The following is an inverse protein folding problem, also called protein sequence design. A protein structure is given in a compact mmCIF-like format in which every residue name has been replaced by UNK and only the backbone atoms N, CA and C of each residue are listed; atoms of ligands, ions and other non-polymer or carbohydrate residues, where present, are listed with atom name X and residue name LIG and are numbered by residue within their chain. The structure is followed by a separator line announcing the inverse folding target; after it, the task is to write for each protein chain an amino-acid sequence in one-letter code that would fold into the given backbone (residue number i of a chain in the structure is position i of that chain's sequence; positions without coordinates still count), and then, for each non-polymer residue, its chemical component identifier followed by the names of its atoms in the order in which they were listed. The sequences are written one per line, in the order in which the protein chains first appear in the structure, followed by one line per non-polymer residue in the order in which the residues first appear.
data_IF_333382995751
#
_entry.id   IF_333382995751
#
_cell.length_a   1.000
_cell.length_b   1.000
_cell.length_c   1.000
_cell.angle_alpha   90.00
_cell.angle_beta   90.00
_cell.angle_gamma   90.00
#
_symmetry.space_group_name_H-M   'P 1'
#
loop_
_entity.id
_entity.type
_entity.pdbx_description
1 polymer ?
#
# COMPACT_ATOMS: atom_id res chain seq x y z
N UNK A 1 -10.66 47.04 13.72
CA UNK A 1 -9.27 46.32 13.34
C UNK A 1 -10.63 47.04 11.74
N UNK A 2 -9.14 47.68 10.93
CA UNK A 2 -9.91 48.23 9.35
C UNK A 2 -9.95 47.81 7.92
N UNK A 3 -10.76 47.69 7.30
CA UNK A 3 -11.39 47.88 6.13
C UNK A 3 -10.50 46.86 4.94
N UNK A 4 -11.02 46.13 4.02
CA UNK A 4 -11.09 45.56 2.76
C UNK A 4 -10.48 46.75 2.02
N UNK A 5 -9.60 46.92 1.20
CA UNK A 5 -9.92 47.54 -0.38
C UNK A 5 -8.09 47.43 -0.75
N UNK A 6 -7.92 47.06 -2.33
CA UNK A 6 -8.44 46.56 -3.20
C UNK A 6 -7.70 46.56 -4.36
N UNK A 7 -7.35 45.72 -5.19
CA UNK A 7 -7.01 45.37 -6.68
C UNK A 7 -5.79 45.77 -7.47
N UNK A 8 -5.83 45.08 -8.61
CA UNK A 8 -5.28 45.72 -9.84
C UNK A 8 -3.32 45.55 -9.27
N UNK A 9 -2.82 44.23 -9.98
CA UNK A 9 -2.81 44.67 -11.64
C UNK A 9 -0.90 45.12 -11.83
N UNK A 10 0.09 44.07 -12.31
CA UNK A 10 0.46 44.53 -13.37
C UNK A 10 1.00 43.38 -14.19
N UNK A 11 0.22 42.98 -15.62
CA UNK A 11 1.14 42.90 -16.85
C UNK A 11 1.92 43.64 -17.35
N UNK A 12 2.99 42.75 -17.73
CA UNK A 12 4.02 43.08 -19.14
C UNK A 12 4.99 42.35 -18.74
N UNK A 13 5.97 41.83 -19.54
CA UNK A 13 7.23 41.93 -20.74
C UNK A 13 8.44 42.44 -19.97
N UNK A 14 9.27 41.50 -20.77
CA UNK A 14 9.85 40.44 -21.40
C UNK A 14 11.34 39.77 -20.98
N UNK A 15 11.54 39.27 -21.61
CA UNK A 15 12.90 37.98 -22.04
C UNK A 15 13.97 39.15 -21.97
N UNK A 16 14.68 38.70 -20.90
CA UNK A 16 16.54 38.90 -21.38
C UNK A 16 17.44 38.08 -20.41
N UNK A 17 18.27 37.62 -21.45
CA UNK A 17 19.38 36.64 -21.47
C UNK A 17 20.81 37.54 -20.30
N UNK A 18 20.96 36.75 -19.56
CA UNK A 18 22.71 37.26 -18.92
C UNK A 18 23.24 37.20 -19.56
N UNK A 19 23.97 37.85 -20.45
CA UNK A 19 25.17 38.14 -20.97
C UNK A 19 26.14 39.70 -20.69
N UNK A 20 27.34 39.85 -20.21
CA UNK A 20 28.32 40.68 -20.09
C UNK A 20 27.92 42.53 -19.41
N UNK A 21 28.47 42.55 -18.25
CA UNK A 21 28.17 43.87 -18.42
C UNK A 21 30.11 44.44 -17.74
N UNK A 22 30.87 44.99 -18.55
CA UNK A 22 31.81 45.64 -18.58
C UNK A 22 31.94 46.84 -17.70
N UNK A 23 32.10 47.49 -16.51
CA UNK A 23 32.33 49.15 -16.20
C UNK A 23 31.16 50.14 -16.08
N UNK A 24 31.53 51.45 -15.34
CA UNK A 24 33.52 52.06 -14.71
C UNK A 24 32.62 52.37 -13.39
N UNK A 25 33.88 52.80 -13.04
CA UNK A 25 34.17 54.11 -11.82
C UNK A 25 33.69 55.37 -12.03
N UNK A 26 33.17 55.95 -10.85
CA UNK A 26 33.73 57.83 -10.96
C UNK A 26 33.87 57.32 -9.46
N UNK A 27 35.06 58.24 -8.67
CA UNK A 27 35.31 59.76 -7.77
C UNK A 27 35.29 59.74 -6.47
N UNK A 28 36.31 60.79 -5.94
CA UNK A 28 36.41 61.12 -4.27
C UNK A 28 36.39 62.36 -4.07
N UNK A 29 36.11 62.66 -2.79
CA UNK A 29 37.67 64.12 -2.24
C UNK A 29 37.83 63.24 -0.98
N UNK A 30 39.41 63.49 -0.75
CA UNK A 30 40.42 64.64 -0.78
C UNK A 30 40.02 65.18 0.82
N UNK A 31 40.77 65.29 2.02
CA UNK A 31 41.99 65.72 2.41
C UNK A 31 43.12 65.64 3.04
N UNK A 32 44.21 65.04 3.60
CA UNK A 32 45.43 65.70 3.98
C UNK A 32 45.99 65.78 5.01
N UNK A 33 47.04 64.84 5.89
CA UNK A 33 48.10 65.36 6.31
C UNK A 33 49.39 64.59 6.00
N UNK A 34 50.68 65.34 5.35
CA UNK A 34 51.66 64.68 5.08
C UNK A 34 52.61 65.12 6.07
N UNK A 35 53.99 64.27 6.69
CA UNK A 35 55.10 64.44 7.00
C UNK A 35 56.08 62.99 7.22
N UNK A 36 57.30 63.08 6.20
CA UNK A 36 58.24 63.39 6.29
C UNK A 36 58.98 63.04 5.15
N UNK A 37 59.45 63.60 4.41
CA UNK A 37 60.88 63.18 3.71
C UNK A 37 62.03 62.62 3.94
N UNK A 38 63.01 61.89 3.62
CA UNK A 38 64.20 61.41 3.74
C UNK A 38 64.45 60.98 2.83
N UNK A 39 65.72 61.18 1.27
CA UNK A 39 66.49 60.23 1.06
C UNK A 39 67.85 61.28 0.40
N UNK A 40 68.51 60.84 0.27
CA UNK A 40 69.22 59.38 -0.63
C UNK A 40 70.42 58.10 0.08
N UNK A 41 70.75 57.46 -0.24
CA UNK A 41 71.85 56.55 -0.92
C UNK A 41 71.05 54.95 -0.38
N UNK A 42 72.74 53.98 -1.32
CA UNK A 42 71.89 52.75 -2.37
C UNK A 42 72.48 51.23 -1.68
N UNK A 43 71.43 50.92 -1.92
CA UNK A 43 72.15 49.71 -1.71
C UNK A 43 70.72 48.84 -2.42
N UNK A 44 71.31 48.17 -4.05
CA UNK A 44 70.18 47.42 -4.23
C UNK A 44 70.27 46.30 -3.97
N UNK A 45 69.22 45.64 -3.93
CA UNK A 45 67.99 44.78 -4.44
C UNK A 45 67.16 44.31 -3.26
N UNK A 46 66.14 44.38 -4.09
CA UNK A 46 64.90 44.10 -3.41
C UNK A 46 64.79 42.24 -3.14
N UNK A 47 64.47 41.55 -2.61
CA UNK A 47 64.01 40.15 -2.69
C UNK A 47 63.49 39.55 -3.94
N UNK A 48 64.08 38.90 -4.99
CA UNK A 48 63.35 38.26 -6.15
C UNK A 48 61.79 37.99 -5.56
N UNK A 49 60.64 38.32 -5.77
CA UNK A 49 59.39 37.94 -5.94
C UNK A 49 59.46 37.11 -6.06
N UNK A 50 59.22 35.60 -5.60
CA UNK A 50 59.00 34.42 -5.71
C UNK A 50 58.81 33.46 -6.89
N UNK A 51 59.73 33.27 -7.94
CA UNK A 51 58.72 32.68 -9.00
C UNK A 51 57.81 31.57 -8.60
N UNK A 52 56.37 31.75 -9.63
CA UNK A 52 55.69 30.80 -9.12
C UNK A 52 55.89 29.27 -9.80
N UNK A 53 56.03 28.35 -9.62
CA UNK A 53 56.42 26.76 -10.01
C UNK A 53 55.26 26.45 -9.94
N UNK A 54 55.25 26.78 -11.43
CA UNK A 54 53.80 25.88 -11.76
C UNK A 54 53.83 24.63 -12.51
N UNK A 55 54.99 24.00 -12.03
CA UNK A 55 55.04 22.48 -12.38
C UNK A 55 54.38 22.00 -11.26
N UNK A 56 54.97 22.67 -10.18
CA UNK A 56 53.88 22.45 -8.53
C UNK A 56 52.61 22.40 -8.48
N UNK A 57 52.46 23.31 -9.23
CA UNK A 57 50.50 23.90 -9.50
C UNK A 57 50.14 22.51 -10.23
N UNK A 58 50.32 22.43 -11.33
CA UNK A 58 49.86 21.44 -12.19
C UNK A 58 49.88 20.27 -11.44
N UNK A 59 50.58 20.06 -11.19
CA UNK A 59 50.57 18.27 -9.87
C UNK A 59 49.09 18.41 -8.84
N UNK A 60 48.89 19.90 -8.39
CA UNK A 60 48.44 19.67 -7.58
C UNK A 60 47.03 19.65 -8.57
N UNK A 61 46.78 19.93 -9.20
CA UNK A 61 45.51 20.07 -10.00
C UNK A 61 44.96 19.02 -10.69
N UNK A 62 46.01 18.51 -11.02
CA UNK A 62 45.78 17.24 -11.73
C UNK A 62 45.47 15.93 -10.34
N UNK A 63 46.28 16.17 -8.75
CA UNK A 63 45.84 15.39 -7.67
C UNK A 63 44.46 16.02 -7.44
N UNK A 64 44.05 17.10 -7.74
CA UNK A 64 42.70 17.35 -7.19
C UNK A 64 41.33 16.86 -8.27
N UNK A 65 41.65 17.03 -9.65
CA UNK A 65 41.17 16.26 -10.27
C UNK A 65 41.08 14.93 -10.62
N UNK A 66 42.21 14.62 -10.12
CA UNK A 66 41.75 12.59 -9.92
C UNK A 66 41.08 12.21 -8.19
N UNK A 67 41.07 13.16 -7.31
CA UNK A 67 40.34 13.30 -6.03
C UNK A 67 38.77 13.21 -6.45
N UNK A 68 38.43 14.72 -7.42
CA UNK A 68 37.44 14.81 -7.65
C UNK A 68 36.44 14.05 -8.30
N UNK A 69 37.21 13.50 -9.77
CA UNK A 69 36.77 12.34 -10.52
C UNK A 69 36.68 11.37 -9.60
N UNK A 70 37.18 10.47 -8.44
CA UNK A 70 37.18 9.52 -7.88
C UNK A 70 35.75 9.58 -7.08
N UNK A 71 35.86 10.80 -6.48
CA UNK A 71 34.25 11.20 -5.58
C UNK A 71 32.94 11.50 -6.42
N UNK A 72 33.11 12.02 -7.47
CA UNK A 72 32.45 11.86 -8.57
C UNK A 72 31.81 10.89 -8.78
N UNK A 73 32.25 9.17 -9.08
CA UNK A 73 32.35 8.15 -9.56
C UNK A 73 31.40 7.59 -8.08
N UNK A 74 31.91 7.52 -7.29
CA UNK A 74 31.77 7.11 -5.81
C UNK A 74 30.09 7.66 -5.32
N UNK A 75 29.70 8.95 -5.72
CA UNK A 75 28.54 9.58 -5.45
C UNK A 75 27.23 9.13 -6.14
N UNK A 76 28.03 9.23 -7.95
CA UNK A 76 27.42 8.34 -9.02
C UNK A 76 27.03 6.90 -8.48
N UNK A 77 28.12 6.61 -8.54
CA UNK A 77 27.69 4.57 -7.57
C UNK A 77 26.55 4.41 -6.96
N UNK A 78 26.45 5.47 -5.29
CA UNK A 78 25.43 5.75 -4.64
C UNK A 78 24.04 6.24 -4.94
N UNK A 79 24.22 6.92 -5.95
CA UNK A 79 22.88 7.66 -6.49
C UNK A 79 22.42 6.47 -7.79
N UNK A 80 22.82 6.03 -8.27
CA UNK A 80 21.89 4.53 -9.09
C UNK A 80 21.74 3.38 -7.69
N UNK A 81 22.45 3.03 -6.44
CA UNK A 81 22.04 1.91 -5.53
C UNK A 81 20.98 2.63 -5.08
N UNK A 82 20.55 4.02 -4.72
CA UNK A 82 19.59 4.26 -4.06
C UNK A 82 18.49 4.37 -5.34
N UNK A 83 18.81 4.75 -6.41
CA UNK A 83 17.57 4.60 -6.93
C UNK A 83 16.75 3.00 -7.18
N UNK A 84 18.20 2.53 -7.54
CA UNK A 84 17.57 0.47 -7.37
C UNK A 84 16.56 0.73 -6.07
N UNK A 85 17.10 1.12 -4.90
CA UNK A 85 16.54 0.70 -3.91
C UNK A 85 14.89 1.30 -3.64
N UNK A 86 14.93 2.91 -4.45
CA UNK A 86 13.80 3.54 -3.82
C UNK A 86 12.87 2.55 -5.19
N UNK A 87 13.26 2.04 -6.07
CA UNK A 87 12.07 1.39 -6.60
C UNK A 87 11.76 0.07 -6.40
N UNK A 88 12.66 -0.24 -5.79
CA UNK A 88 12.00 -2.14 -5.01
C UNK A 88 11.30 -1.07 -3.69
N UNK A 89 11.49 -0.08 -3.00
CA UNK A 89 10.67 0.30 -1.83
C UNK A 89 8.91 0.59 -2.47
N UNK A 90 8.95 1.30 -3.73
CA UNK A 90 7.75 1.78 -4.02
C UNK A 90 7.08 0.31 -4.37
N UNK A 91 7.82 -0.56 -5.20
CA UNK A 91 7.07 -1.91 -5.62
C UNK A 91 6.35 -2.54 -4.22
N UNK A 92 7.32 -2.87 -3.78
CA UNK A 92 7.60 -3.86 -1.92
C UNK A 92 6.22 -3.07 -1.06
N UNK A 93 6.15 -1.40 -1.25
CA UNK A 93 4.53 -0.74 -0.89
C UNK A 93 3.53 -1.04 -1.39
N UNK A 94 3.42 -1.17 -2.78
CA UNK A 94 2.50 -1.46 -3.53
C UNK A 94 1.86 -2.79 -2.97
N UNK A 95 3.20 -3.74 -3.31
CA UNK A 95 2.36 -4.62 -2.70
C UNK A 95 2.06 -5.39 -1.18
N UNK A 96 2.31 -4.47 -0.76
CA UNK A 96 2.06 -4.25 1.04
C UNK A 96 0.30 -3.89 0.54
N UNK A 97 0.24 -2.70 0.50
CA UNK A 97 -0.97 -1.69 0.22
C UNK A 97 -2.16 -3.15 -0.38
N UNK A 98 -1.69 -3.90 -1.61
CA UNK A 98 -2.75 -4.81 -2.53
C UNK A 98 -2.88 -5.88 -1.09
N UNK A 99 -1.98 -6.21 -0.85
CA UNK A 99 -2.40 -7.26 0.58
C UNK A 99 -3.54 -6.96 1.61
N UNK A 100 -3.03 -5.49 2.38
CA UNK A 100 -3.71 -5.29 2.95
C UNK A 100 -5.20 -4.66 2.63
N UNK A 101 -5.59 -4.35 1.53
CA UNK A 101 -7.17 -4.14 0.42
C UNK A 101 -7.38 -5.63 0.05
N UNK A 102 -7.18 -6.73 -0.06
CA UNK A 102 -7.07 -7.94 -0.08
C UNK A 102 -8.08 -8.63 0.53
N UNK A 103 -7.05 -8.37 2.45
CA UNK A 103 -7.69 -8.50 3.84
C UNK A 103 -8.75 -8.03 4.45
N UNK A 104 -8.63 -6.74 4.21
CA UNK A 104 -9.60 -5.69 4.38
C UNK A 104 -11.14 -6.10 3.85
N UNK A 105 -11.01 -6.48 2.29
CA UNK A 105 -11.87 -7.09 1.42
C UNK A 105 -13.12 -8.12 1.62
N UNK A 106 -11.68 -9.36 2.09
CA UNK A 106 -12.14 -10.47 2.73
C UNK A 106 -13.10 -10.41 4.46
N UNK A 107 -12.47 -9.43 4.62
CA UNK A 107 -13.40 -9.01 5.81
C UNK A 107 -14.69 -8.65 5.77
N UNK A 108 -14.80 -7.70 4.59
CA UNK A 108 -15.90 -7.26 4.63
C UNK A 108 -17.06 -8.47 3.77
N UNK A 109 -16.17 -9.42 2.99
CA UNK A 109 -17.05 -10.36 2.32
C UNK A 109 -17.61 -11.30 3.64
N UNK A 110 -16.93 -11.54 4.39
CA UNK A 110 -17.24 -12.54 5.44
C UNK A 110 -18.39 -11.55 6.30
N UNK A 111 -18.62 -10.52 6.73
CA UNK A 111 -19.39 -9.74 6.93
C UNK A 111 -20.65 -9.57 6.48
N UNK A 112 -20.57 -9.63 4.80
CA UNK A 112 -21.76 -9.04 4.25
C UNK A 112 -22.44 -10.66 3.88
N UNK A 113 -21.61 -11.77 4.07
CA UNK A 113 -21.88 -13.19 4.02
C UNK A 113 -22.97 -13.27 5.13
N UNK A 114 -22.25 -13.06 6.04
CA UNK A 114 -23.24 -13.28 7.30
C UNK A 114 -24.31 -12.83 7.83
N UNK A 115 -24.50 -11.73 7.01
CA UNK A 115 -25.64 -10.34 7.40
C UNK A 115 -26.80 -10.99 6.05
N UNK A 116 -25.97 -11.07 5.05
CA UNK A 116 -26.96 -11.43 4.08
C UNK A 116 -27.87 -13.27 3.85
N UNK A 117 -26.61 -14.13 4.40
CA UNK A 117 -26.75 -15.16 4.56
C UNK A 117 -26.27 -15.66 3.25
N UNK A 118 -25.57 -15.10 1.95
CA UNK A 118 -25.22 -15.67 1.19
C UNK A 118 -23.69 -15.49 1.23
N UNK A 119 -23.07 -16.89 0.60
CA UNK A 119 -21.91 -17.42 0.98
C UNK A 119 -20.73 -16.65 0.43
N UNK A 120 -19.68 -15.80 1.22
CA UNK A 120 -18.77 -14.86 0.91
C UNK A 120 -17.73 -15.50 -0.20
N UNK A 121 -17.57 -16.54 -0.71
CA UNK A 121 -17.04 -16.76 -1.77
C UNK A 121 -18.17 -16.76 -3.64
N UNK A 122 -19.06 -16.66 -3.24
CA UNK A 122 -20.56 -15.84 -4.34
C UNK A 122 -19.82 -14.67 -4.20
N UNK A 123 -19.53 -13.65 -3.45
CA UNK A 123 -19.84 -11.99 -3.26
C UNK A 123 -18.31 -11.57 -4.41
N UNK A 124 -18.96 -10.97 -5.40
CA UNK A 124 -18.23 -10.33 -5.61
C UNK A 124 -18.04 -8.31 -5.58
N UNK A 125 -16.54 -7.98 -5.37
CA UNK A 125 -16.32 -6.83 -5.49
C UNK A 125 -15.26 -6.47 -4.86
N UNK A 126 -14.69 -5.20 -4.61
CA UNK A 126 -13.52 -4.49 -3.96
C UNK A 126 -13.70 -3.65 -2.98
N UNK A 127 -15.14 -3.22 -3.18
CA UNK A 127 -16.07 -2.06 -2.38
C UNK A 127 -16.72 -2.82 -1.16
N UNK A 128 -16.83 -2.21 0.17
CA UNK A 128 -18.19 -2.79 0.55
C UNK A 128 -19.49 -2.83 0.45
N UNK A 129 -19.73 -1.17 -0.89
CA UNK A 129 -20.74 -1.29 -1.25
C UNK A 129 -21.17 -1.90 -2.44
N UNK A 130 -20.02 -2.38 -3.24
CA UNK A 130 -20.25 -3.48 -4.21
C UNK A 130 -20.58 -4.56 -3.38
N UNK A 131 -19.94 -4.84 -2.63
CA UNK A 131 -20.35 -6.52 -1.78
C UNK A 131 -21.71 -6.86 -1.37
N UNK A 132 -22.14 -5.91 -0.96
CA UNK A 132 -23.29 -5.16 0.03
C UNK A 132 -24.69 -5.39 -1.33
N UNK A 133 -24.26 -4.69 -2.44
CA UNK A 133 -25.15 -4.72 -3.22
C UNK A 133 -25.05 -6.00 -4.08
N UNK A 134 -24.01 -6.56 -4.28
CA UNK A 134 -24.18 -7.85 -4.74
C UNK A 134 -25.00 -9.29 -4.14
N UNK A 135 -24.06 -8.93 -2.80
CA UNK A 135 -24.93 -9.69 -1.92
C UNK A 135 -26.64 -9.80 -1.86
N UNK A 136 -27.29 -8.19 -1.85
CA UNK A 136 -28.49 -8.04 -1.49
C UNK A 136 -29.17 -8.58 -3.08
N UNK A 137 -28.68 -8.60 -4.28
CA UNK A 137 -28.85 -8.75 -5.45
C UNK A 137 -28.90 -10.42 -5.55
N UNK A 138 -28.33 -11.26 -5.16
CA UNK A 138 -28.49 -12.62 -5.05
C UNK A 138 -29.44 -12.72 -3.78
N UNK A 139 -29.57 -12.71 -2.65
CA UNK A 139 -30.45 -13.23 -1.59
C UNK A 139 -31.90 -12.34 -2.32
N UNK A 140 -32.23 -11.43 -3.17
CA UNK A 140 -33.25 -11.35 -4.03
C UNK A 140 -33.33 -11.93 -4.80
N UNK A 141 -32.72 -12.42 -5.71
CA UNK A 141 -32.47 -13.43 -6.51
C UNK A 141 -32.86 -15.19 -5.94
N UNK A 142 -32.06 -15.29 -4.57
CA UNK A 142 -32.49 -16.88 -4.23
C UNK A 142 -33.05 -16.30 -2.61
N UNK A 143 -34.09 -15.98 -2.27
CA UNK A 143 -34.22 -16.34 -1.14
C UNK A 143 -34.08 -17.84 -1.07
N UNK A 144 -33.92 -18.26 0.87
CA UNK A 144 -33.89 -19.00 1.43
C UNK A 144 -34.84 -19.43 1.60
N UNK A 145 -35.72 -20.29 0.11
CA UNK A 145 -36.40 -20.65 0.64
C UNK A 145 -36.51 -22.25 1.50
N UNK A 146 -37.00 -21.77 2.29
CA UNK A 146 -37.67 -22.69 3.80
C UNK A 146 -38.16 -23.66 3.41
N UNK A 147 -38.25 -24.79 3.04
CA UNK A 147 -38.22 -26.18 3.13
C UNK A 147 -38.85 -26.62 1.87
N UNK A 148 -37.76 -27.35 0.79
CA UNK A 148 -37.99 -27.96 -0.47
C UNK A 148 -39.82 -28.47 -0.20
N UNK A 149 -40.68 -28.58 -1.15
CA UNK A 149 -41.96 -29.07 -1.11
C UNK A 149 -41.00 -30.67 -0.83
N UNK A 150 -42.00 -30.86 0.41
CA UNK A 150 -41.95 -32.37 0.38
C UNK A 150 -42.94 -33.26 -0.56
N UNK A 151 -41.83 -33.57 -1.25
CA UNK A 151 -42.36 -34.41 -2.53
C UNK A 151 -42.98 -35.52 -1.88
N UNK A 152 -43.77 -35.68 -1.65
CA UNK A 152 -44.88 -37.00 -0.86
C UNK A 152 -44.21 -37.81 -2.14
N UNK A 153 -43.29 -38.76 -2.40
CA UNK A 153 -43.24 -39.82 -3.28
C UNK A 153 -44.51 -40.71 -3.14
N UNK A 154 -45.17 -40.60 -3.75
CA UNK A 154 -46.54 -41.43 -4.25
C UNK A 154 -45.71 -42.84 -3.87
N UNK A 155 -45.45 -43.50 -2.77
CA UNK A 155 -44.84 -45.03 -3.22
C UNK A 155 -43.80 -45.44 -1.70
N UNK A 156 -43.62 -44.79 -0.91
CA UNK A 156 -42.89 -45.15 0.23
C UNK A 156 -43.57 -45.13 1.69
N UNK A 157 -44.25 -46.30 1.83
CA UNK A 157 -45.09 -46.78 2.93
C UNK A 157 -44.15 -46.04 4.02
N UNK A 158 -45.08 -45.25 5.04
CA UNK A 158 -45.23 -44.70 6.20
C UNK A 158 -44.43 -46.14 6.57
N UNK A 159 -43.07 -45.85 7.14
CA UNK A 159 -42.58 -46.87 8.06
C UNK A 159 -43.33 -46.20 9.32
N UNK A 160 -44.46 -47.05 10.06
CA UNK A 160 -44.65 -46.85 11.32
C UNK A 160 -43.62 -46.69 11.93
N UNK A 161 -43.20 -45.75 13.29
CA UNK A 161 -42.40 -45.62 14.58
C UNK A 161 -42.69 -47.00 14.88
N UNK A 162 -41.27 -47.09 15.66
CA UNK A 162 -41.04 -48.92 16.00
C UNK A 162 -42.29 -49.41 16.59
N UNK A 163 -43.50 -49.93 16.30
CA UNK A 163 -44.69 -50.76 16.65
C UNK A 163 -44.46 -51.21 18.17
N UNK A 164 -45.53 -50.87 19.03
CA UNK A 164 -45.36 -51.48 19.98
C UNK A 164 -45.19 -53.07 20.34
N UNK A 165 -45.04 -53.35 21.66
CA UNK A 165 -44.44 -54.90 21.43
C UNK A 165 -45.59 -55.76 21.18
N UNK A 166 -46.91 -55.28 21.61
CA UNK A 166 -48.19 -55.69 21.29
C UNK A 166 -48.51 -55.48 19.86
N UNK A 167 -48.34 -54.42 19.02
CA UNK A 167 -48.85 -54.50 17.25
C UNK A 167 -47.35 -55.45 17.00
N UNK A 168 -46.28 -55.52 17.58
CA UNK A 168 -45.22 -56.71 16.87
C UNK A 168 -45.88 -57.99 16.91
N UNK A 169 -46.42 -57.99 17.71
CA UNK A 169 -47.42 -59.75 18.80
C UNK A 169 -48.39 -59.80 17.55
N UNK A 170 -49.37 -58.83 17.32
CA UNK A 170 -50.48 -58.97 16.17
C UNK A 170 -50.22 -58.65 14.87
N UNK A 171 -49.13 -58.01 14.66
CA UNK A 171 -48.42 -58.31 13.05
C UNK A 171 -47.86 -59.57 12.90
N UNK A 172 -46.77 -60.07 14.05
CA UNK A 172 -46.59 -61.39 13.49
C UNK A 172 -47.65 -62.49 13.77
N UNK A 173 -48.72 -62.35 14.54
CA UNK A 173 -49.87 -63.48 14.43
C UNK A 173 -50.58 -63.17 13.29
N UNK A 174 -50.79 -62.13 12.52
CA UNK A 174 -51.34 -61.87 11.21
C UNK A 174 -50.43 -62.58 9.82
N UNK A 175 -49.24 -62.12 10.45
CA UNK A 175 -48.29 -62.91 9.25
C UNK A 175 -48.22 -64.67 9.38
N UNK A 176 -48.58 -65.06 10.72
CA UNK A 176 -48.26 -66.41 10.87
C UNK A 176 -46.88 -67.07 11.46
N UNK A 177 -46.39 -66.16 11.76
CA UNK A 177 -44.48 -66.61 12.37
C UNK A 177 -44.91 -66.77 13.72
N UNK A 178 -45.10 -67.98 14.06
CA UNK A 178 -45.41 -68.61 15.18
C UNK A 178 -44.35 -67.75 15.99
N UNK A 179 -42.70 -68.19 15.49
CA UNK A 179 -41.73 -68.11 16.43
C UNK A 179 -41.32 -66.87 16.91
N UNK A 180 -41.26 -65.87 15.76
CA UNK A 180 -41.61 -64.32 16.26
C UNK A 180 -42.35 -64.08 17.24
N UNK A 181 -43.76 -64.40 17.50
CA UNK A 181 -45.01 -64.49 18.20
C UNK A 181 -44.61 -64.87 19.47
N UNK A 182 -43.65 -66.19 20.00
CA UNK A 182 -43.75 -66.11 21.37
C UNK A 182 -42.46 -66.09 21.72
N UNK A 183 -41.40 -65.33 21.07
CA UNK A 183 -40.00 -64.51 21.59
C UNK A 183 -40.87 -63.04 22.04
N UNK A 184 -41.70 -62.33 21.24
CA UNK A 184 -42.00 -61.01 21.36
C UNK A 184 -43.62 -61.14 22.68
N UNK A 185 -43.68 -62.84 23.22
CA UNK A 185 -44.75 -62.41 24.10
C UNK A 185 -43.81 -63.09 25.26
N UNK A 186 -42.91 -63.75 25.27
CA UNK A 186 -42.04 -63.58 26.17
C UNK A 186 -40.81 -62.61 26.62
N UNK A 187 -40.45 -61.46 25.79
CA UNK A 187 -40.26 -60.73 26.14
C UNK A 187 -41.18 -59.28 26.76
N UNK A 188 -41.93 -59.43 26.49
CA UNK A 188 -43.59 -58.72 27.06
C UNK A 188 -43.55 -59.34 28.74
N UNK A 189 -43.41 -60.60 29.21
CA UNK A 189 -43.72 -61.21 30.25
C UNK A 189 -42.48 -60.62 31.01
N UNK A 190 -41.47 -60.67 30.90
CA UNK A 190 -40.56 -60.19 31.04
C UNK A 190 -40.13 -58.81 31.34
N UNK A 191 -40.63 -57.87 30.99
CA UNK A 191 -40.94 -56.55 31.47
C UNK A 191 -41.94 -56.03 32.49
N UNK A 192 -42.50 -57.07 32.84
CA UNK A 192 -43.35 -56.64 33.72
C UNK A 192 -43.43 -57.43 35.23
#
# INVERSE_FOLDING_TARGET
MHNLDNTNQMTAETDTHPADTDQPLPDVPAETQTQEAESPKPSDVPPARGETDWKAQARKWESRAKANSAAAKQLEAVSEDLKTKDADLEALRAKVSAFEHDREVAGWRDQVAADTGVPAGLLRGDTLEDLQAHAEAIAAAYPKTGAAPVVFHAGNPTQPGPLSIDEQIASAQAAGDKQLVRSLKAMKLATN
#
